data_IF_961654678122
#
_entry.id   IF_961654678122
#
_cell.length_a   1.000
_cell.length_b   1.000
_cell.length_c   1.000
_cell.angle_alpha   90.00
_cell.angle_beta   90.00
_cell.angle_gamma   90.00
#
_symmetry.space_group_name_H-M   'P 1'
#
loop_
_entity.id
_entity.type
_entity.pdbx_description
1 polymer ?
#
# COMPACT_ATOMS: atom_id res chain seq x y z
N UNK A 1 6.12 -12.42 -13.87
CA UNK A 1 5.10 -13.57 -13.53
C UNK A 1 4.82 -14.47 -14.34
N UNK A 2 3.90 -13.83 -15.40
CA UNK A 2 3.13 -14.82 -16.43
C UNK A 2 3.93 -14.99 -17.58
N UNK A 3 5.05 -13.88 -18.19
CA UNK A 3 5.80 -14.40 -19.44
C UNK A 3 6.75 -14.83 -19.08
N UNK A 4 7.17 -15.93 -18.49
CA UNK A 4 8.73 -16.88 -17.82
C UNK A 4 7.98 -17.89 -17.64
N UNK A 5 8.90 -18.96 -17.62
CA UNK A 5 8.50 -20.28 -17.88
C UNK A 5 8.30 -20.35 -16.24
N UNK A 6 7.51 -20.42 -15.43
CA UNK A 6 7.28 -20.47 -13.98
C UNK A 6 6.61 -21.30 -13.44
N UNK A 7 6.12 -22.00 -12.58
CA UNK A 7 5.01 -22.68 -12.20
C UNK A 7 3.97 -21.98 -11.83
N UNK A 8 3.65 -20.73 -12.16
CA UNK A 8 3.02 -19.93 -12.30
C UNK A 8 2.43 -19.91 -13.60
N UNK A 9 2.72 -19.53 -14.41
CA UNK A 9 2.92 -19.77 -16.02
C UNK A 9 2.32 -20.63 -16.10
N UNK A 10 2.43 -21.82 -16.09
CA UNK A 10 2.33 -23.58 -16.18
C UNK A 10 0.98 -24.05 -15.10
N UNK A 11 0.66 -23.80 -14.35
CA UNK A 11 -0.51 -24.04 -13.67
C UNK A 11 -1.45 -23.16 -13.65
N UNK A 12 -1.33 -21.86 -13.93
CA UNK A 12 -2.73 -21.01 -14.05
C UNK A 12 -3.05 -20.29 -12.66
N UNK A 13 -2.23 -20.95 -11.68
CA UNK A 13 -2.17 -20.45 -10.20
C UNK A 13 -1.42 -19.99 -9.84
N UNK A 14 -1.82 -18.64 -8.90
CA UNK A 14 -1.10 -17.95 -8.09
C UNK A 14 -1.48 -17.91 -6.80
N UNK A 15 -0.31 -18.19 -5.70
CA UNK A 15 -0.88 -18.03 -4.06
C UNK A 15 -0.25 -17.22 -3.25
N UNK A 16 -0.76 -16.16 -2.57
CA UNK A 16 -0.79 -15.34 -2.55
C UNK A 16 -0.84 -15.34 -0.57
N UNK A 17 0.03 -15.41 0.32
CA UNK A 17 -0.10 -16.02 1.42
C UNK A 17 -0.03 -15.11 2.43
N UNK A 18 0.47 -13.63 2.03
CA UNK A 18 0.89 -12.57 2.93
C UNK A 18 -0.16 -11.03 2.73
N UNK A 19 -1.06 -11.36 1.83
CA UNK A 19 -1.70 -10.41 1.68
C UNK A 19 -3.87 -10.57 1.81
N UNK A 20 -4.22 -10.05 2.99
CA UNK A 20 -5.71 -10.68 3.03
C UNK A 20 -6.31 -10.63 1.98
N UNK A 21 -7.63 -11.34 1.50
CA UNK A 21 -8.42 -11.34 0.77
C UNK A 21 -9.41 -10.01 0.54
N UNK A 22 -9.52 -9.54 0.88
CA UNK A 22 -10.36 -8.67 1.02
C UNK A 22 -9.37 -7.16 0.24
N UNK A 23 -8.26 -7.18 0.66
CA UNK A 23 -7.43 -5.91 0.28
C UNK A 23 -7.12 -6.66 -0.96
N UNK A 24 -6.69 -7.92 -1.59
CA UNK A 24 -6.77 -8.26 -2.90
C UNK A 24 -7.35 -8.16 -3.60
N UNK A 25 -8.78 -8.32 -3.13
CA UNK A 25 -10.07 -7.96 -3.61
C UNK A 25 -10.37 -6.37 -3.83
N UNK A 26 -9.87 -5.75 -3.33
CA UNK A 26 -10.26 -3.87 -3.33
C UNK A 26 -8.45 -3.87 -4.31
N UNK A 27 -7.68 -4.36 -4.66
CA UNK A 27 -6.50 -4.61 -5.35
C UNK A 27 -7.00 -4.94 -6.94
N UNK A 28 -7.56 -5.73 -6.67
CA UNK A 28 -8.29 -6.15 -8.18
C UNK A 28 -9.25 -5.38 -8.56
N UNK A 29 -10.18 -4.73 -7.67
CA UNK A 29 -11.66 -4.04 -8.28
C UNK A 29 -10.83 -2.81 -8.73
N UNK A 30 -9.71 -2.33 -8.39
CA UNK A 30 -9.32 -0.97 -8.44
C UNK A 30 -8.29 -1.31 -9.67
N UNK A 31 -7.99 -2.34 -10.65
CA UNK A 31 -7.25 -2.81 -11.68
C UNK A 31 -8.49 -2.85 -12.62
N UNK A 32 -9.64 -3.13 -12.40
CA UNK A 32 -10.60 -3.62 -12.99
C UNK A 32 -11.37 -2.47 -13.13
N UNK A 33 -11.43 -1.22 -12.55
CA UNK A 33 -12.70 -0.41 -12.76
C UNK A 33 -11.99 1.35 -12.15
N UNK A 34 -10.83 1.04 -12.16
CA UNK A 34 -9.92 2.27 -11.26
C UNK A 34 -10.56 2.47 -10.41
N UNK A 35 -11.54 2.24 -9.59
CA UNK A 35 -11.81 2.72 -8.64
C UNK A 35 -11.26 2.35 -6.98
N UNK A 36 -10.55 3.34 -6.23
CA UNK A 36 -10.16 2.81 -5.17
C UNK A 36 -11.01 2.90 -4.20
N UNK A 37 -11.22 1.50 -3.22
CA UNK A 37 -12.26 1.74 -1.85
C UNK A 37 -11.13 1.24 -0.91
N UNK A 38 -10.89 2.45 0.51
CA UNK A 38 -10.21 2.35 1.71
C UNK A 38 -11.39 2.20 2.77
N UNK A 39 -11.21 1.23 3.89
CA UNK A 39 -12.57 1.01 4.32
C UNK A 39 -11.91 1.65 5.87
N UNK A 40 -10.91 1.53 6.38
CA UNK A 40 -9.92 2.11 7.18
C UNK A 40 -8.21 1.87 7.32
N UNK A 41 -7.94 2.68 7.99
CA UNK A 41 -6.17 2.98 8.16
C UNK A 41 -5.55 1.65 7.95
N UNK A 42 -5.86 0.36 9.16
CA UNK A 42 -5.23 -0.49 8.68
C UNK A 42 -5.35 -1.52 7.35
N UNK A 43 -6.86 -1.18 6.31
CA UNK A 43 -6.78 -1.57 5.30
C UNK A 43 -5.77 -0.55 4.33
N UNK A 44 -6.33 0.68 4.31
CA UNK A 44 -5.36 1.62 3.43
C UNK A 44 -3.88 1.26 3.74
N UNK A 45 -3.18 0.81 5.01
CA UNK A 45 -1.85 0.08 5.01
C UNK A 45 -1.46 -0.84 4.19
N UNK A 46 -2.29 -2.05 4.03
CA UNK A 46 -2.62 -2.82 3.50
C UNK A 46 -2.70 -2.91 2.01
N UNK A 47 -3.62 -2.28 1.83
CA UNK A 47 -3.56 -1.73 0.46
C UNK A 47 -2.36 -1.15 -0.41
N UNK A 48 -1.85 -0.13 0.60
CA UNK A 48 -0.65 0.13 0.40
C UNK A 48 0.91 -0.98 0.38
N UNK A 49 0.69 -1.68 0.87
CA UNK A 49 1.96 -2.61 0.55
C UNK A 49 1.41 -3.41 -0.51
N UNK A 50 0.33 -4.26 -0.71
CA UNK A 50 -0.37 -4.69 -2.07
C UNK A 50 0.14 -4.29 -3.27
N UNK A 51 -0.61 -2.94 -3.44
CA UNK A 51 -0.41 -1.47 -4.35
C UNK A 51 1.38 -1.93 -4.88
N UNK A 52 2.41 -1.17 -4.24
CA UNK A 52 3.74 -1.34 -3.96
C UNK A 52 4.32 -3.04 -4.48
N UNK A 53 3.80 -3.48 -3.67
CA UNK A 53 4.16 -5.05 -4.44
C UNK A 53 4.07 -5.75 -5.77
N UNK A 54 2.70 -5.23 -6.12
CA UNK A 54 2.19 -5.83 -7.96
C UNK A 54 2.44 -4.38 -8.54
N UNK A 55 2.91 -3.79 -8.26
CA UNK A 55 3.48 -2.24 -9.07
C UNK A 55 2.56 -1.56 -9.43
N UNK A 56 1.21 -1.77 -8.70
CA UNK A 56 -0.01 -0.48 -8.90
C UNK A 56 0.37 0.75 -8.71
N UNK A 57 1.12 1.50 -9.41
CA UNK A 57 1.57 2.70 -8.98
C UNK A 57 0.78 3.43 -8.55
N UNK A 58 -0.22 4.07 -9.62
CA UNK A 58 -1.56 4.79 -9.03
C UNK A 58 -2.57 4.65 -8.07
N UNK A 59 -2.11 3.43 -7.51
CA UNK A 59 -3.16 2.99 -6.34
C UNK A 59 -2.29 3.36 -5.21
N UNK A 60 -1.44 2.87 -5.55
CA UNK A 60 -0.13 2.80 -4.24
C UNK A 60 -0.12 4.58 -3.67
N UNK A 61 0.23 5.52 -4.93
CA UNK A 61 -0.03 6.61 -4.58
C UNK A 61 -1.41 7.54 -4.41
N UNK A 62 -2.54 6.63 -4.26
CA UNK A 62 -3.85 6.93 -4.01
C UNK A 62 -3.45 6.99 -2.48
N UNK A 63 -3.37 5.52 -2.50
CA UNK A 63 -3.28 5.05 -0.61
C UNK A 63 -2.53 6.00 0.16
N UNK A 64 -1.52 6.53 -0.08
CA UNK A 64 -0.28 7.71 0.30
C UNK A 64 -1.02 8.66 0.50
N UNK A 65 -1.83 9.58 -0.18
CA UNK A 65 -2.73 10.04 -0.05
C UNK A 65 -3.77 10.49 1.11
N UNK A 66 -4.47 9.26 1.04
CA UNK A 66 -5.60 8.92 2.23
C UNK A 66 -4.73 8.70 3.48
N UNK A 67 -3.42 7.99 3.48
CA UNK A 67 -2.84 7.69 4.78
C UNK A 67 -1.98 9.15 5.13
N UNK A 68 -1.73 10.05 4.66
CA UNK A 68 -1.20 11.29 5.21
C UNK A 68 -2.20 12.06 5.57
N UNK A 69 -3.65 12.28 5.00
CA UNK A 69 -4.29 12.47 5.32
C UNK A 69 -5.03 12.53 7.11
N UNK A 70 -4.64 11.16 7.29
CA UNK A 70 -5.19 10.29 8.27
C UNK A 70 -4.17 10.59 9.46
N UNK A 71 -2.74 10.95 8.75
CA UNK A 71 -1.74 10.78 9.90
C UNK A 71 -1.90 12.01 11.39
N UNK A 72 -1.74 10.97 12.58
CA UNK A 72 -1.35 11.21 13.51
C UNK A 72 -0.23 10.42 14.35
N UNK A 73 -0.28 10.96 15.84
CA UNK A 73 1.09 10.83 16.98
C UNK A 73 1.00 9.59 17.05
N UNK A 74 0.09 8.79 17.54
CA UNK A 74 -0.25 7.74 17.39
C UNK A 74 0.20 6.68 16.18
N UNK A 75 -0.09 6.98 15.50
CA UNK A 75 -0.13 6.09 13.55
C UNK A 75 1.61 6.13 12.87
N UNK A 76 1.97 7.50 13.30
CA UNK A 76 3.40 7.98 12.89
C UNK A 76 4.32 6.98 12.62
N UNK A 77 4.22 6.41 13.70
CA UNK A 77 5.63 5.19 13.89
C UNK A 77 5.27 4.29 12.75
N UNK A 78 4.12 3.44 13.13
CA UNK A 78 3.54 2.38 11.92
C UNK A 78 3.74 2.90 10.56
N UNK A 79 3.20 4.37 9.95
CA UNK A 79 3.35 4.51 8.68
C UNK A 79 4.85 4.87 8.30
N UNK A 80 5.63 5.41 9.42
CA UNK A 80 7.42 5.63 8.99
C UNK A 80 7.94 4.06 8.84
N UNK A 81 7.67 3.11 9.38
CA UNK A 81 8.08 1.82 9.71
C UNK A 81 7.56 1.09 8.16
N UNK A 82 6.36 1.13 8.10
CA UNK A 82 5.81 1.19 6.56
C UNK A 82 6.47 1.42 5.18
N UNK A 83 6.87 2.82 5.34
CA UNK A 83 7.25 2.99 4.22
C UNK A 83 8.66 2.88 4.06
N UNK A 84 9.48 2.69 5.10
CA UNK A 84 10.96 2.24 5.50
C UNK A 84 11.35 1.02 4.60
N UNK A 85 9.90 0.00 5.25
CA UNK A 85 9.76 -1.19 4.48
C UNK A 85 9.82 -1.33 3.10
N UNK A 86 9.37 -0.75 2.49
CA UNK A 86 8.89 -0.24 0.99
C UNK A 86 9.96 0.00 0.03
N UNK A 87 10.50 0.40 1.19
CA UNK A 87 11.68 1.40 0.18
C UNK A 87 11.18 2.71 -0.06
N UNK A 88 10.38 3.47 0.23
CA UNK A 88 9.69 4.78 -0.38
C UNK A 88 9.75 6.11 0.53
N UNK A 89 11.25 6.76 0.33
CA UNK A 89 11.78 7.63 1.08
C UNK A 89 10.97 8.80 0.05
N UNK A 90 10.20 8.80 -0.80
CA UNK A 90 8.84 10.19 -1.01
C UNK A 90 8.19 10.07 0.39
N UNK A 91 8.06 9.17 0.58
CA UNK A 91 6.64 8.86 1.33
C UNK A 91 7.15 9.07 2.70
N UNK A 92 8.00 8.94 3.06
CA UNK A 92 8.87 9.09 4.31
C UNK A 92 9.45 9.97 4.61
N UNK A 93 9.40 11.06 3.57
CA UNK A 93 10.26 12.87 3.50
C UNK A 93 8.61 13.29 3.86
N UNK A 94 7.86 13.05 2.98
CA UNK A 94 6.49 13.42 3.83
C UNK A 94 5.82 13.28 5.27
N UNK A 95 5.94 11.80 5.47
CA UNK A 95 5.24 11.69 6.90
C UNK A 95 6.29 12.32 7.61
N UNK A 96 7.51 12.64 7.79
CA UNK A 96 8.41 13.59 8.45
C UNK A 96 8.66 14.81 8.65
N UNK A 97 7.51 15.71 7.32
CA UNK A 97 7.81 17.10 6.91
C UNK A 97 6.10 17.18 7.82
N UNK A 98 5.00 16.41 7.90
CA UNK A 98 3.99 16.93 8.31
C UNK A 98 4.01 15.94 10.16
N UNK A 99 4.91 15.85 10.36
CA UNK A 99 5.11 15.30 12.16
C UNK A 99 6.07 16.99 12.79
N UNK A 100 6.58 17.11 11.60
CA UNK A 100 7.83 18.29 11.99
C UNK A 100 6.28 19.28 12.11
N UNK A 101 6.02 19.41 11.13
CA UNK A 101 5.65 20.51 11.02
C UNK A 101 4.14 20.97 12.11
N UNK A 102 3.40 20.11 12.46
CA UNK A 102 2.21 19.90 13.60
C UNK A 102 2.90 19.91 15.23
N UNK A 103 4.12 20.17 15.15
CA UNK A 103 4.64 19.58 16.87
C UNK A 103 4.10 18.28 17.45
N UNK A 104 4.00 17.25 16.54
CA UNK A 104 3.86 15.96 16.94
C UNK A 104 5.18 15.36 18.19
N UNK A 105 6.44 15.65 17.88
CA UNK A 105 7.13 15.23 18.50
C UNK A 105 7.83 17.35 18.62
#
# INVERSE_FOLDING_TARGET
MFNHDTSESASNIIVIPDIRAEIMNDLLLYLYSGVTIIHDFDDACDLYYAAAKYEVLPLRDACKMELLVHLKVDNACQMLCLANRLGDESFKDNILKIIKENGII
#
